data_IF_531271745344
#
_entry.id   IF_531271745344
#
_cell.length_a   1.000
_cell.length_b   1.000
_cell.length_c   1.000
_cell.angle_alpha   90.00
_cell.angle_beta   90.00
_cell.angle_gamma   90.00
#
_symmetry.space_group_name_H-M   'P 1'
#
loop_
_entity.id
_entity.type
_entity.pdbx_description
1 polymer ?
#
# COMPACT_ATOMS: atom_id res chain seq x y z
N UNK A 1 9.40 -18.22 14.79
CA UNK A 1 10.79 -18.47 14.91
C UNK A 1 11.09 -19.11 13.38
N UNK A 2 10.33 -19.30 12.68
CA UNK A 2 10.74 -19.21 11.14
C UNK A 2 9.29 -18.64 10.40
N UNK A 3 9.41 -17.06 10.02
CA UNK A 3 9.65 -16.71 8.61
C UNK A 3 9.86 -15.43 9.10
N UNK A 4 10.92 -14.92 9.99
CA UNK A 4 11.51 -12.94 10.09
C UNK A 4 12.92 -13.43 9.70
N UNK A 5 12.96 -14.03 8.53
CA UNK A 5 14.21 -13.78 7.93
C UNK A 5 15.04 -13.06 7.52
N UNK A 6 14.96 -11.80 7.76
CA UNK A 6 16.03 -11.23 7.15
C UNK A 6 15.72 -10.65 6.05
N UNK A 7 14.50 -9.91 5.61
CA UNK A 7 14.84 -8.76 4.00
C UNK A 7 15.86 -7.88 4.38
N UNK A 8 16.98 -8.18 4.19
CA UNK A 8 17.89 -7.35 3.90
C UNK A 8 17.64 -6.24 3.33
N UNK A 9 18.04 -5.09 4.29
CA UNK A 9 17.37 -3.63 4.51
C UNK A 9 18.59 -3.06 3.77
N UNK A 10 19.01 -3.40 2.36
CA UNK A 10 20.14 -2.29 1.55
C UNK A 10 19.73 -1.23 1.21
N UNK A 11 19.74 -0.44 1.96
CA UNK A 11 19.54 1.24 1.59
C UNK A 11 20.39 2.09 0.67
N UNK A 12 20.29 1.14 -0.79
CA UNK A 12 21.02 1.40 -2.00
C UNK A 12 20.10 1.54 -3.55
N UNK A 13 19.47 2.79 -3.87
CA UNK A 13 19.42 2.58 -5.28
C UNK A 13 17.71 3.67 -5.45
N UNK A 14 18.20 4.03 -6.74
CA UNK A 14 16.73 4.33 -7.36
C UNK A 14 16.09 3.15 -7.98
N UNK A 15 15.17 2.86 -7.12
CA UNK A 15 13.95 1.85 -7.80
C UNK A 15 14.61 0.73 -8.65
N UNK A 16 14.78 0.06 -7.73
CA UNK A 16 15.38 -0.87 -8.85
C UNK A 16 14.65 -2.09 -7.96
N UNK A 17 13.09 -2.45 -8.61
CA UNK A 17 11.68 -3.86 -8.83
C UNK A 17 10.90 -3.79 -7.79
N UNK A 18 10.44 -2.71 -7.21
CA UNK A 18 9.62 -2.74 -6.11
C UNK A 18 8.82 -1.42 -6.17
N UNK A 19 7.97 -0.96 -5.13
CA UNK A 19 7.11 -0.20 -5.33
C UNK A 19 7.65 1.42 -5.08
N UNK A 20 7.40 1.97 -6.44
CA UNK A 20 8.25 3.53 -6.27
C UNK A 20 7.03 4.55 -5.93
N UNK A 21 5.60 4.41 -6.04
CA UNK A 21 4.62 5.21 -5.90
C UNK A 21 3.03 4.50 -5.15
N UNK A 22 2.65 5.50 -4.52
CA UNK A 22 1.27 5.16 -3.66
C UNK A 22 -0.13 5.89 -4.10
N UNK A 23 -1.30 5.87 -4.84
CA UNK A 23 -2.01 6.84 -4.69
C UNK A 23 -2.79 6.38 -3.52
N UNK A 24 -3.25 7.24 -2.58
CA UNK A 24 -4.42 7.36 -1.75
C UNK A 24 -5.45 8.62 -1.66
N UNK A 25 -6.28 8.38 -1.85
CA UNK A 25 -7.73 9.56 -2.30
C UNK A 25 -6.61 10.16 -2.86
N UNK A 26 -6.76 11.59 -3.17
CA UNK A 26 -6.41 12.64 -4.22
C UNK A 26 -4.87 12.51 -4.55
N UNK A 27 -4.00 12.14 -3.26
CA UNK A 27 -2.82 12.20 -3.53
C UNK A 27 -1.92 11.04 -3.77
N UNK A 28 -1.02 11.51 -4.53
CA UNK A 28 0.03 10.61 -4.96
C UNK A 28 1.71 10.86 -4.47
N UNK A 29 2.18 9.68 -4.00
CA UNK A 29 2.70 10.08 -2.70
C UNK A 29 4.30 8.88 -3.28
N UNK A 30 5.68 9.64 -3.38
CA UNK A 30 6.70 8.58 -3.67
C UNK A 30 7.20 7.59 -2.16
N UNK A 31 7.14 6.59 -2.42
CA UNK A 31 7.96 5.46 -1.67
C UNK A 31 9.45 5.79 -0.86
N UNK A 32 9.88 6.82 0.39
CA UNK A 32 11.10 6.56 0.84
C UNK A 32 11.99 4.79 1.27
N UNK A 33 10.86 3.94 1.70
CA UNK A 33 11.05 2.63 1.63
C UNK A 33 10.54 1.62 1.13
N UNK A 34 10.83 0.69 0.92
CA UNK A 34 10.18 -0.77 0.61
C UNK A 34 9.29 -0.98 1.85
N UNK A 35 7.82 -1.29 1.71
CA UNK A 35 7.12 -2.44 2.49
C UNK A 35 7.25 -3.50 2.12
N UNK A 36 6.90 -4.21 3.25
CA UNK A 36 7.17 -6.13 3.03
C UNK A 36 5.15 -6.27 2.50
N UNK A 37 4.70 -5.65 1.44
CA UNK A 37 3.97 -6.06 0.91
C UNK A 37 3.66 -7.71 0.56
N UNK A 38 2.67 -8.56 0.12
CA UNK A 38 2.92 -9.98 -0.07
C UNK A 38 3.16 -9.85 -1.73
N UNK A 39 4.02 -11.06 -2.22
CA UNK A 39 4.52 -11.16 -3.11
C UNK A 39 3.94 -10.43 -4.54
N UNK A 40 3.01 -10.92 -4.72
CA UNK A 40 2.27 -10.22 -5.63
C UNK A 40 1.39 -8.88 -5.80
N UNK A 41 2.50 -8.23 -4.93
CA UNK A 41 2.36 -6.86 -4.96
C UNK A 41 3.62 -5.99 -4.43
N UNK A 42 4.26 -6.84 -4.09
CA UNK A 42 5.79 -6.29 -3.66
C UNK A 42 6.60 -5.32 -4.83
N UNK A 43 6.01 -6.02 -5.97
CA UNK A 43 7.37 -5.96 -7.37
C UNK A 43 5.64 -4.60 -8.21
N UNK A 44 4.60 -4.20 -7.88
CA UNK A 44 3.96 -3.49 -8.79
C UNK A 44 4.59 -2.10 -8.62
N UNK A 45 5.04 -1.12 -9.15
CA UNK A 45 5.53 -0.32 -9.21
C UNK A 45 4.42 0.87 -8.81
N UNK A 46 3.58 0.78 -8.44
CA UNK A 46 2.24 1.90 -8.23
C UNK A 46 1.22 0.52 -7.44
N UNK A 47 1.09 1.35 -6.20
CA UNK A 47 -0.11 0.78 -5.26
C UNK A 47 -1.10 1.73 -5.07
N UNK A 48 -2.06 1.17 -5.33
CA UNK A 48 -3.61 2.05 -4.81
C UNK A 48 -4.68 1.61 -3.77
N UNK A 49 -4.56 2.57 -2.68
CA UNK A 49 -5.05 2.15 -1.33
C UNK A 49 -6.54 3.35 -0.90
N UNK A 50 -7.14 2.60 -0.03
CA UNK A 50 -9.00 3.16 -0.05
C UNK A 50 -8.25 3.71 1.07
N UNK A 51 -8.85 5.15 0.74
CA UNK A 51 -8.36 6.15 2.05
C UNK A 51 -8.67 6.37 3.21
N UNK A 52 -10.10 5.34 3.66
CA UNK A 52 -10.70 4.86 4.45
C UNK A 52 -10.15 3.44 5.68
N UNK A 53 -9.88 2.27 4.98
CA UNK A 53 -10.08 0.87 5.30
C UNK A 53 -8.56 0.57 5.00
N UNK A 54 -7.53 1.39 4.40
CA UNK A 54 -6.46 1.29 4.00
C UNK A 54 -6.03 0.10 3.22
N UNK A 55 -7.37 -0.73 2.45
CA UNK A 55 -7.07 -1.70 1.71
C UNK A 55 -6.18 -1.21 0.41
N UNK A 56 -5.44 -2.01 -0.03
CA UNK A 56 -4.39 -2.05 -0.87
C UNK A 56 -5.16 -2.65 -2.21
N UNK A 57 -4.54 -1.99 -3.69
CA UNK A 57 -4.77 -2.93 -5.01
C UNK A 57 -3.86 -2.93 -5.71
N UNK A 58 -4.08 -3.57 -7.30
CA UNK A 58 -2.71 -3.37 -8.23
C UNK A 58 -2.97 -2.34 -9.31
N UNK A 59 -4.27 -1.98 -9.21
CA UNK A 59 -5.06 -1.06 -10.23
C UNK A 59 -6.02 -0.08 -9.71
N UNK A 60 -6.35 0.86 -10.37
CA UNK A 60 -7.36 1.75 -10.47
C UNK A 60 -8.35 1.27 -10.30
N UNK A 61 -9.19 0.40 -11.10
CA UNK A 61 -10.44 0.34 -11.43
C UNK A 61 -10.80 -0.81 -10.35
N UNK A 62 -9.72 -1.92 -9.64
CA UNK A 62 -10.04 -2.72 -8.75
C UNK A 62 -10.23 -1.24 -7.01
N UNK A 63 -9.13 -0.43 -7.19
CA UNK A 63 -9.67 0.35 -6.27
C UNK A 63 -11.05 0.97 -6.52
N UNK A 64 -11.30 1.62 -7.26
CA UNK A 64 -12.93 2.07 -8.07
C UNK A 64 -13.79 1.32 -7.40
N UNK A 65 -14.07 -0.07 -7.66
CA UNK A 65 -15.22 -0.77 -7.48
C UNK A 65 -15.32 -1.31 -6.08
N UNK A 66 -14.00 -1.24 -5.70
CA UNK A 66 -13.69 -1.08 -3.86
C UNK A 66 -14.50 0.14 -3.04
N UNK A 67 -14.13 1.01 -3.72
CA UNK A 67 -14.55 2.76 -3.21
C UNK A 67 -15.76 2.06 -3.04
N UNK A 68 -17.05 2.07 -4.24
CA UNK A 68 -17.91 1.54 -4.31
C UNK A 68 -19.42 0.62 -3.69
N UNK A 69 -18.38 -0.11 -2.77
CA UNK A 69 -18.58 -1.06 -2.03
C UNK A 69 -18.28 -0.97 -0.44
N UNK A 70 -17.30 0.24 -0.17
CA UNK A 70 -16.72 0.34 1.22
C UNK A 70 -17.06 1.25 2.07
N UNK A 71 -18.04 0.25 2.66
CA UNK A 71 -18.49 0.97 4.25
C UNK A 71 -17.87 1.45 4.80
N UNK A 72 -16.70 1.83 5.03
CA UNK A 72 -15.55 2.43 5.62
C UNK A 72 -15.64 3.75 5.07
N UNK A 73 -16.19 5.04 6.41
CA UNK A 73 -16.24 6.51 6.00
C UNK A 73 -15.37 7.49 7.13
N UNK A 74 -14.61 6.59 8.29
CA UNK A 74 -13.66 6.93 9.05
C UNK A 74 -13.23 5.68 9.76
N UNK A 75 -11.95 5.74 9.93
CA UNK A 75 -11.01 4.29 10.51
C UNK A 75 -11.64 3.67 11.65
N UNK A 76 -11.65 2.30 11.63
CA UNK A 76 -12.76 1.13 12.41
C UNK A 76 -11.89 1.16 13.81
N UNK A 77 -11.97 1.15 14.93
CA UNK A 77 -12.05 1.87 16.00
C UNK A 77 -12.93 2.87 17.03
N UNK A 78 -12.81 3.13 17.99
CA UNK A 78 -13.21 3.97 19.06
C UNK A 78 -13.07 5.38 18.99
N UNK A 79 -14.06 6.34 18.56
CA UNK A 79 -13.24 7.66 18.43
C UNK A 79 -13.15 8.37 19.83
N UNK A 80 -11.67 8.77 20.22
CA UNK A 80 -11.62 9.39 21.60
C UNK A 80 -10.86 10.78 21.79
N UNK A 81 -11.43 11.26 20.43
CA UNK A 81 -10.91 12.61 20.12
C UNK A 81 -11.25 13.57 19.28
#
# INVERSE_FOLDING_TARGET
>A
EKEMKELEYDGEGRNGGGTKCVEMGKWEMEVWYQSPYPEEFSRAPKLYLCEFCLRYAKSKQVLRRHKEKCVWKHPPGHEVY
#
